data_IF_121889729892
#
_entry.id   IF_121889729892
#
_cell.length_a   1.000
_cell.length_b   1.000
_cell.length_c   1.000
_cell.angle_alpha   90.00
_cell.angle_beta   90.00
_cell.angle_gamma   90.00
#
_symmetry.space_group_name_H-M   'P 1'
#
loop_
_entity.id
_entity.type
_entity.pdbx_description
1 polymer ?
#
# COMPACT_ATOMS: atom_id res chain seq x y z
N UNK A 1 0.30 22.02 29.97
CA UNK A 1 0.90 22.66 28.91
C UNK A 1 1.41 22.27 27.99
N UNK A 2 0.30 21.99 26.86
CA UNK A 2 0.89 21.31 25.28
C UNK A 2 2.03 22.20 25.34
N UNK A 3 3.44 21.74 24.90
CA UNK A 3 4.81 22.48 24.05
C UNK A 3 3.91 22.82 22.58
N UNK A 4 4.06 23.94 22.26
CA UNK A 4 3.94 24.41 21.22
C UNK A 4 4.35 23.59 19.92
N UNK A 5 3.68 22.71 19.18
CA UNK A 5 3.98 21.98 18.06
C UNK A 5 4.70 20.67 18.14
N UNK A 6 4.08 19.89 19.34
CA UNK A 6 4.09 18.28 19.61
C UNK A 6 3.26 17.86 20.29
N UNK A 7 2.93 16.44 19.35
CA UNK A 7 1.44 16.21 20.18
C UNK A 7 2.00 14.68 20.18
N UNK A 8 1.75 14.16 21.54
CA UNK A 8 2.06 12.60 21.46
C UNK A 8 1.06 11.58 21.84
N UNK A 9 0.84 10.66 20.92
CA UNK A 9 -0.49 9.86 20.61
C UNK A 9 0.18 8.14 21.66
N UNK A 10 -0.42 7.81 22.17
CA UNK A 10 -0.39 6.09 22.70
C UNK A 10 -1.41 5.31 22.55
N UNK A 11 -1.03 3.80 22.13
CA UNK A 11 -2.33 3.21 21.72
C UNK A 11 -3.61 3.38 22.06
N UNK A 12 -3.68 3.52 23.74
CA UNK A 12 -4.67 3.90 24.58
C UNK A 12 -5.48 5.01 24.23
N UNK A 13 -4.57 5.64 23.34
CA UNK A 13 -5.91 7.08 23.08
C UNK A 13 -6.83 7.07 21.70
N UNK A 14 -6.30 5.88 21.31
CA UNK A 14 -7.14 5.46 19.80
C UNK A 14 -8.03 5.09 20.51
N UNK A 15 -8.80 3.97 20.98
CA UNK A 15 -9.36 3.15 21.23
C UNK A 15 -10.85 4.05 21.31
N UNK A 16 -10.89 5.47 21.89
CA UNK A 16 -12.20 6.02 22.00
C UNK A 16 -12.55 6.68 20.79
N UNK A 17 -11.47 6.52 19.66
CA UNK A 17 -12.04 7.08 18.49
C UNK A 17 -11.83 6.18 17.69
N UNK A 18 -11.84 4.57 17.57
CA UNK A 18 -11.70 3.70 16.76
C UNK A 18 -13.37 3.67 15.87
N UNK A 19 -13.49 2.99 14.75
CA UNK A 19 -15.09 2.89 14.13
C UNK A 19 -15.47 1.51 15.08
N UNK A 20 -16.30 1.50 14.68
CA UNK A 20 -16.71 -0.18 15.29
C UNK A 20 -16.29 -1.01 14.11
N UNK A 21 -16.28 -0.96 12.76
CA UNK A 21 -15.64 -1.82 11.84
C UNK A 21 -15.06 -0.72 10.88
N UNK A 22 -13.56 -1.67 10.31
CA UNK A 22 -13.00 -0.62 9.06
C UNK A 22 -13.08 -1.96 8.25
N UNK A 23 -12.95 -2.00 6.94
CA UNK A 23 -13.05 -3.03 5.96
C UNK A 23 -12.65 -2.23 4.73
N UNK A 24 -11.53 -2.87 3.81
CA UNK A 24 -11.04 -2.21 2.68
C UNK A 24 -12.15 -2.75 1.27
N UNK A 25 -12.45 -1.54 0.91
CA UNK A 25 -13.94 -1.36 0.03
C UNK A 25 -13.52 -0.86 -1.85
N UNK A 26 -14.32 -1.20 -2.74
CA UNK A 26 -14.01 0.21 -3.82
C UNK A 26 -12.81 -0.08 -4.47
N UNK A 27 -11.68 -0.99 -4.03
CA UNK A 27 -10.58 -1.51 -4.65
C UNK A 27 -10.33 -1.08 -6.29
N UNK A 28 -9.60 -0.28 -6.53
CA UNK A 28 -9.55 -0.12 -7.64
C UNK A 28 -7.78 0.19 -8.56
N UNK A 29 -7.18 -0.68 -9.64
CA UNK A 29 -6.12 -0.46 -9.83
C UNK A 29 -6.09 0.81 -10.51
N UNK A 30 -5.30 1.86 -10.42
CA UNK A 30 -5.29 3.30 -11.57
C UNK A 30 -4.13 3.22 -12.09
N UNK A 31 -3.26 3.00 -12.13
CA UNK A 31 -1.80 3.50 -12.77
C UNK A 31 -0.53 2.44 -12.25
N UNK A 32 0.01 1.90 -13.44
CA UNK A 32 1.78 1.60 -12.64
C UNK A 32 2.98 2.00 -13.75
N UNK A 33 4.10 1.91 -12.89
CA UNK A 33 5.07 1.97 -13.42
C UNK A 33 6.31 1.13 -13.10
N UNK A 34 8.19 0.85 -14.33
CA UNK A 34 8.86 0.32 -13.84
C UNK A 34 9.96 1.63 -13.59
N UNK A 35 10.53 1.18 -12.42
CA UNK A 35 11.96 1.40 -12.61
C UNK A 35 12.91 1.36 -13.65
N UNK A 36 13.21 2.24 -14.65
CA UNK A 36 14.35 1.58 -15.66
C UNK A 36 15.55 2.06 -15.36
N UNK A 37 16.62 0.91 -15.11
CA UNK A 37 18.08 1.41 -15.32
C UNK A 37 18.27 2.57 -16.44
N UNK A 38 19.09 3.43 -16.01
CA UNK A 38 19.54 4.56 -16.74
C UNK A 38 19.76 6.15 -15.85
N UNK A 39 20.80 6.86 -16.73
CA UNK A 39 22.06 7.39 -16.04
C UNK A 39 20.84 8.85 -15.27
N UNK A 40 19.36 8.85 -15.84
CA UNK A 40 18.73 9.90 -15.17
C UNK A 40 17.51 9.39 -14.67
N UNK A 41 17.17 9.49 -13.34
CA UNK A 41 15.43 8.99 -13.16
C UNK A 41 14.60 8.40 -13.89
N UNK A 42 14.32 7.54 -14.40
CA UNK A 42 13.43 7.17 -15.81
C UNK A 42 12.06 6.34 -15.52
N UNK A 43 11.09 6.21 -15.41
CA UNK A 43 10.26 5.03 -15.54
C UNK A 43 9.30 4.68 -16.84
N UNK A 44 9.02 3.52 -16.67
CA UNK A 44 8.30 3.49 -18.13
C UNK A 44 6.69 3.16 -17.59
N UNK A 45 6.10 3.87 -18.07
CA UNK A 45 4.78 3.60 -18.15
C UNK A 45 3.61 3.13 -18.74
N UNK A 46 2.71 2.16 -18.62
CA UNK A 46 2.02 1.67 -17.42
C UNK A 46 3.10 0.90 -16.57
N UNK A 47 3.90 0.46 -17.43
CA UNK A 47 5.53 -0.61 -17.15
C UNK A 47 4.38 -1.95 -17.19
N UNK A 48 5.15 -2.84 -16.78
CA UNK A 48 4.65 -4.34 -16.74
C UNK A 48 5.54 -5.20 -15.47
N UNK A 49 4.65 -5.63 -14.79
CA UNK A 49 5.19 -6.85 -13.70
C UNK A 49 6.17 -7.86 -14.25
N UNK A 50 7.40 -7.91 -13.83
CA UNK A 50 7.43 -9.37 -14.21
C UNK A 50 6.93 -10.75 -13.93
N UNK A 51 7.03 -11.60 -15.18
CA UNK A 51 5.73 -12.89 -15.60
C UNK A 51 6.40 -13.64 -14.31
N UNK A 52 5.75 -14.46 -14.05
CA UNK A 52 5.88 -15.49 -13.46
C UNK A 52 6.46 -16.78 -14.29
N UNK A 53 7.65 -17.13 -13.90
CA UNK A 53 7.66 -18.37 -15.20
C UNK A 53 8.63 -19.40 -14.22
N UNK A 54 8.03 -20.14 -13.28
CA UNK A 54 8.78 -21.18 -12.63
C UNK A 54 9.41 -22.47 -13.24
N UNK A 55 10.83 -22.10 -12.70
CA UNK A 55 11.70 -23.72 -13.40
C UNK A 55 11.89 -24.89 -13.13
N UNK A 56 11.34 -25.53 -14.11
CA UNK A 56 11.56 -27.29 -13.26
C UNK A 56 12.45 -27.52 -12.17
N UNK A 57 12.16 -28.75 -11.49
CA UNK A 57 12.79 -29.43 -10.55
C UNK A 57 13.94 -28.47 -9.70
N UNK A 58 14.79 -29.23 -8.74
CA UNK A 58 15.45 -28.91 -8.16
C UNK A 58 16.93 -27.56 -8.36
N UNK A 59 16.73 -26.64 -7.65
CA UNK A 59 17.63 -26.03 -8.46
C UNK A 59 18.25 -24.70 -6.99
N UNK A 60 19.77 -25.28 -8.24
CA UNK A 60 20.78 -24.59 -6.77
C UNK A 60 20.54 -22.52 -7.50
N UNK A 61 20.40 -21.71 -6.31
CA UNK A 61 21.05 -20.45 -6.57
C UNK A 61 21.94 -19.67 -5.69
N UNK A 62 21.99 -18.61 -5.80
CA UNK A 62 23.40 -18.32 -5.24
C UNK A 62 22.61 -17.06 -4.48
N UNK A 63 23.42 -16.94 -3.04
CA UNK A 63 22.86 -15.88 -2.19
C UNK A 63 22.40 -14.47 -2.95
N UNK A 64 21.99 -13.73 -2.77
CA UNK A 64 21.99 -12.22 -2.44
C UNK A 64 22.95 -11.37 -1.97
N UNK A 65 23.19 -10.96 -3.22
CA UNK A 65 24.58 -9.68 -3.20
C UNK A 65 24.25 -9.00 -4.04
N UNK A 66 25.22 -7.34 -3.95
CA UNK A 66 25.29 -6.10 -4.69
C UNK A 66 23.63 -5.02 -3.98
N UNK A 67 24.07 -4.40 -5.28
CA UNK A 67 22.78 -3.58 -4.33
C UNK A 67 21.46 -3.88 -4.18
N UNK A 68 20.76 -3.57 -3.26
CA UNK A 68 19.81 -3.73 -2.53
C UNK A 68 18.73 -2.43 -2.05
N UNK A 69 17.67 -2.36 -2.87
CA UNK A 69 16.80 -0.97 -2.11
C UNK A 69 15.80 -1.39 -1.10
N UNK A 70 16.06 -0.54 -0.08
CA UNK A 70 15.14 -0.07 1.04
C UNK A 70 14.25 0.74 0.75
N UNK A 71 13.94 1.74 -0.14
CA UNK A 71 13.32 2.77 -0.92
C UNK A 71 13.50 3.28 -2.25
N UNK A 72 13.59 2.38 -2.67
CA UNK A 72 13.72 2.55 -4.24
C UNK A 72 13.20 3.96 -5.05
N UNK A 73 11.88 4.27 -4.95
CA UNK A 73 11.71 5.59 -5.19
C UNK A 73 12.48 6.71 -4.41
N UNK A 74 12.61 6.43 -3.65
CA UNK A 74 13.69 7.53 -2.61
C UNK A 74 14.86 7.69 -2.80
N UNK A 75 15.81 6.38 -3.22
CA UNK A 75 16.73 6.35 -3.62
C UNK A 75 17.02 6.62 -4.93
N UNK A 76 16.45 7.00 -6.34
CA UNK A 76 16.13 7.10 -7.22
C UNK A 76 15.81 8.36 -7.84
N UNK A 77 14.73 9.04 -6.81
CA UNK A 77 14.15 10.41 -7.03
C UNK A 77 14.09 10.67 -5.42
N UNK A 78 14.94 11.58 -5.06
CA UNK A 78 15.26 11.80 -3.62
C UNK A 78 14.21 12.87 -3.34
N UNK A 79 14.08 14.25 -4.23
CA UNK A 79 13.76 15.69 -4.49
C UNK A 79 11.84 14.98 -4.11
N UNK A 80 11.91 14.42 -4.60
CA UNK A 80 10.01 13.93 -5.13
C UNK A 80 10.07 12.19 -5.31
N UNK A 81 9.75 11.90 -4.50
CA UNK A 81 10.03 10.36 -4.30
C UNK A 81 8.40 10.09 -4.68
N UNK A 82 7.46 10.57 -4.65
CA UNK A 82 6.02 10.39 -4.72
C UNK A 82 5.66 11.20 -6.37
N UNK A 83 6.52 11.47 -7.21
CA UNK A 83 6.23 12.10 -8.76
C UNK A 83 5.97 10.81 -9.10
N UNK A 84 6.47 9.98 -9.27
CA UNK A 84 6.64 8.90 -9.81
C UNK A 84 4.95 8.54 -10.24
N UNK A 85 4.15 8.12 -8.75
CA UNK A 85 3.08 7.86 -8.87
C UNK A 85 2.13 9.05 -9.35
N UNK A 86 2.19 10.15 -8.88
CA UNK A 86 1.36 11.35 -10.03
C UNK A 86 1.90 11.37 -11.16
N UNK A 87 2.65 10.62 -11.71
CA UNK A 87 2.91 11.33 -13.10
C UNK A 87 2.47 9.84 -13.98
N UNK A 88 2.40 8.89 -13.12
CA UNK A 88 1.94 7.49 -14.38
C UNK A 88 0.23 7.52 -13.78
N UNK A 89 0.01 8.15 -12.80
CA UNK A 89 -1.96 8.17 -12.68
C UNK A 89 -2.45 9.15 -13.29
N UNK A 90 -1.64 10.29 -13.84
CA UNK A 90 -2.59 11.58 -14.76
C UNK A 90 -1.98 11.06 -16.17
N UNK A 91 -1.06 10.08 -16.48
CA UNK A 91 -0.74 9.52 -17.57
C UNK A 91 -2.26 8.57 -17.99
N UNK A 92 -2.39 7.53 -17.02
CA UNK A 92 -3.42 6.45 -17.59
C UNK A 92 -4.71 7.19 -17.22
N UNK A 93 -4.92 8.30 -16.41
CA UNK A 93 -5.96 9.24 -16.08
C UNK A 93 -6.14 10.23 -15.82
N UNK A 94 -5.92 11.01 -16.89
CA UNK A 94 -5.34 12.33 -17.18
C UNK A 94 -6.47 13.95 -16.34
N UNK A 95 -8.03 12.76 -16.41
CA UNK A 95 -8.96 13.92 -15.29
C UNK A 95 -9.36 13.35 -14.33
N UNK A 96 -8.64 12.58 -13.32
CA UNK A 96 -8.61 11.72 -12.23
C UNK A 96 -8.74 12.99 -11.42
N UNK A 97 -9.64 12.90 -10.48
CA UNK A 97 -10.26 14.02 -9.43
C UNK A 97 -9.15 13.57 -8.15
N UNK A 98 -8.03 14.14 -7.71
CA UNK A 98 -7.42 13.94 -6.54
C UNK A 98 -8.22 14.60 -5.36
N UNK A 99 -8.76 15.56 -5.56
CA UNK A 99 -9.61 16.07 -4.32
C UNK A 99 -10.54 14.92 -4.05
N UNK A 100 -11.05 13.74 -4.70
CA UNK A 100 -11.87 12.56 -3.60
C UNK A 100 -10.92 11.72 -3.01
N UNK A 101 -9.48 11.59 -2.88
CA UNK A 101 -8.28 11.57 -2.11
C UNK A 101 -8.33 11.83 -1.00
N UNK A 102 -8.63 11.52 0.24
CA UNK A 102 -7.96 11.86 1.44
C UNK A 102 -6.48 11.80 1.69
N UNK A 103 -6.05 10.32 1.64
CA UNK A 103 -4.62 9.94 1.66
C UNK A 103 -3.70 9.14 0.52
N UNK A 104 -2.44 9.77 0.27
CA UNK A 104 -2.07 9.57 -0.84
C UNK A 104 -0.80 8.79 0.32
N UNK A 105 -0.23 7.27 -0.07
CA UNK A 105 0.77 6.56 0.68
C UNK A 105 1.36 5.80 -0.08
N UNK A 106 2.44 5.43 0.96
CA UNK A 106 3.42 3.82 0.19
C UNK A 106 2.63 2.92 1.15
N UNK A 107 2.45 1.39 0.59
CA UNK A 107 2.37 0.30 1.46
C UNK A 107 3.15 0.71 2.71
N UNK A 108 3.94 0.50 2.99
CA UNK A 108 5.17 0.52 4.16
C UNK A 108 4.56 1.60 5.01
N UNK A 109 3.73 2.60 5.05
CA UNK A 109 3.61 3.68 5.98
C UNK A 109 2.19 3.08 6.60
N UNK A 110 1.24 2.62 5.78
CA UNK A 110 0.37 2.21 5.88
C UNK A 110 0.41 1.20 7.30
N UNK A 111 1.29 -0.05 7.22
CA UNK A 111 2.16 -1.36 8.01
C UNK A 111 2.71 -0.88 8.96
N UNK A 112 3.52 0.38 8.86
CA UNK A 112 4.08 0.79 10.31
C UNK A 112 2.89 0.90 11.19
N UNK A 113 1.76 2.51 10.61
CA UNK A 113 1.08 2.55 11.55
C UNK A 113 0.48 1.28 11.82
N UNK A 114 -0.43 0.36 11.20
CA UNK A 114 -0.91 -1.01 11.15
C UNK A 114 0.12 -1.42 12.61
N UNK A 115 0.76 -1.65 12.31
CA UNK A 115 2.13 -2.14 13.68
C UNK A 115 2.09 -1.51 14.87
N UNK A 116 2.10 0.27 14.76
CA UNK A 116 2.17 0.31 16.02
C UNK A 116 0.59 0.40 16.81
N UNK A 117 0.41 -0.17 15.89
CA UNK A 117 -1.75 -0.52 16.55
C UNK A 117 -1.63 -1.50 17.43
N UNK A 118 -0.95 -2.73 16.85
CA UNK A 118 -0.90 -3.59 17.41
C UNK A 118 0.58 -4.50 17.02
N UNK A 119 1.74 -4.01 18.00
CA UNK A 119 2.99 -4.12 17.70
C UNK A 119 3.18 -5.91 17.14
N UNK A 120 2.27 -7.14 17.91
CA UNK A 120 2.64 -8.40 17.90
C UNK A 120 2.06 -8.77 15.96
N UNK A 121 1.71 -7.77 15.40
CA UNK A 121 1.56 -8.41 13.59
C UNK A 121 3.14 -7.91 13.16
N UNK A 122 4.07 -7.57 13.84
CA UNK A 122 5.58 -7.18 13.37
C UNK A 122 6.37 -8.46 14.30
N UNK A 123 6.66 -9.34 13.04
CA UNK A 123 7.76 -10.94 13.92
C UNK A 123 9.13 -10.37 14.93
N UNK A 124 9.36 -9.09 14.44
CA UNK A 124 10.70 -8.70 15.11
C UNK A 124 10.43 -7.23 15.88
N UNK A 125 8.99 -7.37 16.24
CA UNK A 125 8.77 -6.18 16.70
C UNK A 125 8.43 -4.92 15.98
N UNK A 126 8.17 -3.70 16.37
CA UNK A 126 8.18 -2.26 16.12
C UNK A 126 9.63 -1.42 16.06
N UNK A 127 10.58 -1.30 14.79
CA UNK A 127 11.61 -0.75 14.76
C UNK A 127 11.17 0.82 14.79
N UNK A 128 11.87 1.96 15.50
CA UNK A 128 12.19 3.35 15.00
C UNK A 128 11.31 3.60 13.02
N UNK A 129 10.76 4.45 13.15
CA UNK A 129 10.39 5.02 12.05
C UNK A 129 9.98 6.32 12.12
N UNK A 130 10.13 7.22 10.52
CA UNK A 130 9.87 8.61 10.19
C UNK A 130 8.85 8.53 9.29
N UNK A 131 7.56 9.24 9.53
CA UNK A 131 6.53 9.29 8.45
C UNK A 131 6.58 10.96 7.77
N UNK A 132 6.50 11.78 6.63
CA UNK A 132 6.60 12.96 6.76
C UNK A 132 5.12 13.09 6.25
N UNK A 133 4.25 14.12 6.45
CA UNK A 133 3.00 14.82 6.20
C UNK A 133 2.58 15.71 5.91
N UNK A 134 3.00 16.22 4.55
CA UNK A 134 1.94 17.13 3.86
C UNK A 134 0.73 17.09 3.52
N UNK A 135 0.15 18.41 3.76
CA UNK A 135 -1.45 18.60 3.33
C UNK A 135 -1.13 19.28 1.95
N UNK A 136 -1.94 18.57 0.51
CA UNK A 136 -2.21 19.32 -0.74
C UNK A 136 -4.11 19.45 -0.75
N UNK A 137 -4.36 20.74 -0.58
CA UNK A 137 -5.66 21.19 -0.23
C UNK A 137 -5.92 20.49 1.11
N UNK A 138 -7.24 19.70 0.50
CA UNK A 138 -7.57 18.44 1.95
C UNK A 138 -7.10 16.88 1.81
N UNK A 139 -6.19 16.49 0.71
CA UNK A 139 -5.79 15.43 0.86
C UNK A 139 -4.31 15.76 1.47
N UNK A 140 -3.72 14.25 1.90
CA UNK A 140 -2.60 14.37 2.98
C UNK A 140 -1.97 13.29 2.29
N UNK A 141 -0.68 14.32 2.22
CA UNK A 141 0.53 12.74 1.25
C UNK A 141 1.76 12.36 2.55
N UNK A 142 1.39 11.38 2.77
CA UNK A 142 2.57 10.70 3.93
C UNK A 142 3.42 10.34 2.81
N UNK A 143 5.08 10.50 3.56
CA UNK A 143 6.16 10.47 2.47
C UNK A 143 6.75 9.48 3.29
N UNK A 144 7.40 8.76 2.86
CA UNK A 144 8.90 7.68 3.57
C UNK A 144 9.95 8.48 4.19
N UNK A 145 10.52 8.60 5.37
CA UNK A 145 11.96 9.20 5.79
C UNK A 145 12.18 7.61 6.27
N UNK A 146 13.03 7.24 5.36
CA UNK A 146 14.04 6.36 6.18
C UNK A 146 15.88 7.08 6.22
N UNK A 147 15.93 6.36 7.27
CA UNK A 147 17.87 6.64 7.55
C UNK A 147 18.90 6.06 6.04
N UNK A 148 18.21 5.14 5.54
CA UNK A 148 19.19 4.44 4.28
C UNK A 148 17.92 4.23 3.31
N UNK A 149 18.21 4.25 1.84
CA UNK A 149 17.26 4.04 1.22
C UNK A 149 17.66 3.29 0.29
N UNK A 150 18.84 2.65 0.59
CA UNK A 150 19.83 1.55 0.01
C UNK A 150 20.58 1.15 0.93
N UNK A 151 20.88 -0.48 0.68
CA UNK A 151 22.32 -1.12 1.01
C UNK A 151 22.91 -1.71 0.16
N UNK A 152 24.15 -2.01 0.31
CA UNK A 152 25.36 -3.38 -0.33
C UNK A 152 25.37 -4.60 0.39
N UNK A 153 24.60 -5.31 -0.26
CA UNK A 153 25.38 -6.56 0.51
C UNK A 153 26.64 -6.94 -0.06
N UNK A 154 27.60 -7.26 0.26
CA UNK A 154 29.57 -7.84 0.68
C UNK A 154 29.12 -8.91 0.31
N UNK A 155 30.32 -9.60 -0.48
CA UNK A 155 30.44 -11.38 -0.36
C UNK A 155 30.40 -11.82 0.52
N UNK A 156 30.76 -11.18 1.66
CA UNK A 156 31.05 -12.32 2.81
C UNK A 156 29.60 -12.38 3.77
N UNK A 157 28.60 -11.55 3.41
CA UNK A 157 26.95 -11.05 4.02
C UNK A 157 26.36 -12.31 3.33
N UNK A 158 25.19 -12.88 4.18
CA UNK A 158 24.26 -13.30 3.92
C UNK A 158 22.70 -12.74 4.48
N UNK A 159 22.24 -12.28 3.41
CA UNK A 159 20.93 -11.66 3.28
C UNK A 159 19.27 -12.40 3.03
N UNK A 160 20.08 -13.65 2.51
CA UNK A 160 18.92 -14.63 2.40
C UNK A 160 19.05 -15.02 0.82
N UNK A 161 18.37 -15.35 -0.25
CA UNK A 161 17.81 -15.56 -1.79
C UNK A 161 16.62 -15.05 -2.10
N UNK A 162 16.23 -13.97 -1.66
CA UNK A 162 15.29 -13.57 -2.49
C UNK A 162 15.24 -12.84 -3.64
N UNK A 163 15.91 -11.97 -3.57
CA UNK A 163 16.27 -11.43 -5.19
C UNK A 163 17.21 -12.27 -6.60
N UNK A 164 17.67 -13.06 -5.58
CA UNK A 164 17.99 -14.36 -7.06
C UNK A 164 16.88 -15.56 -7.24
N UNK A 165 16.09 -15.37 -6.56
CA UNK A 165 15.07 -16.47 -6.57
C UNK A 165 14.09 -15.34 -7.71
N UNK A 166 13.37 -14.37 -7.24
CA UNK A 166 12.70 -13.30 -8.19
C UNK A 166 13.15 -13.20 -9.57
N UNK A 167 14.63 -13.10 -9.60
CA UNK A 167 15.15 -13.07 -11.15
C UNK A 167 15.33 -14.38 -11.99
N UNK A 168 15.52 -15.41 -11.21
CA UNK A 168 15.61 -17.12 -11.76
C UNK A 168 14.06 -17.20 -12.13
N UNK A 169 12.99 -17.09 -11.27
CA UNK A 169 11.44 -17.34 -11.61
C UNK A 169 10.70 -16.20 -11.94
N UNK A 170 11.55 -15.53 -12.47
CA UNK A 170 10.10 -14.26 -13.52
C UNK A 170 10.86 -13.88 -14.27
N UNK A 171 10.47 -13.57 -15.49
CA UNK A 171 10.76 -12.88 -17.20
C UNK A 171 10.11 -11.60 -16.66
N UNK A 172 11.52 -10.28 -16.97
CA UNK A 172 11.66 -9.06 -17.20
C UNK A 172 11.01 -8.76 -18.27
N UNK A 173 9.23 -8.06 -18.45
CA UNK A 173 9.12 -8.08 -19.57
C UNK A 173 9.63 -6.32 -19.87
N UNK A 174 9.44 -5.39 -19.11
CA UNK A 174 10.07 -4.09 -19.76
C UNK A 174 11.79 -4.01 -19.18
N UNK A 175 12.65 -3.61 -20.47
CA UNK A 175 13.72 -3.39 -20.83
C UNK A 175 14.30 -2.74 -19.34
N UNK A 176 15.49 -3.11 -19.01
CA UNK A 176 16.30 -2.48 -17.77
C UNK A 176 15.37 -2.56 -16.69
N UNK A 177 14.21 -3.18 -16.49
CA UNK A 177 13.57 -2.61 -14.82
C UNK A 177 14.39 -2.99 -14.31
N UNK A 178 14.14 -2.09 -12.92
CA UNK A 178 14.56 -2.68 -11.94
C UNK A 178 13.74 -2.86 -10.93
N UNK A 179 11.97 -2.68 -10.95
CA UNK A 179 11.13 -3.16 -9.98
C UNK A 179 9.60 -2.07 -11.01
N UNK A 180 8.68 -2.66 -10.01
CA UNK A 180 7.15 -2.49 -11.14
C UNK A 180 6.67 -2.18 -9.67
N UNK A 181 5.55 -1.01 -9.65
CA UNK A 181 4.93 -0.37 -9.07
C UNK A 181 3.96 -0.35 -9.39
N UNK A 182 2.51 -0.37 -8.61
CA UNK A 182 1.08 -0.30 -9.11
C UNK A 182 0.50 0.83 -7.54
N UNK A 183 0.36 1.40 -8.40
CA UNK A 183 -1.23 2.62 -7.84
C UNK A 183 -2.58 2.21 -7.62
N UNK A 184 -3.01 1.84 -6.13
CA UNK A 184 -4.57 1.30 -6.50
C UNK A 184 -4.89 2.40 -5.46
N UNK A 185 -6.69 2.61 -6.07
CA UNK A 185 -7.39 3.30 -4.40
C UNK A 185 -8.41 2.44 -4.01
N UNK A 186 -8.61 2.49 -2.92
CA UNK A 186 -9.59 1.69 -2.06
C UNK A 186 -10.18 2.72 -0.78
N UNK A 187 -11.04 2.67 -0.56
CA UNK A 187 -11.43 3.26 0.95
C UNK A 187 -11.61 2.10 2.46
N UNK A 188 -10.97 2.72 3.05
CA UNK A 188 -11.17 1.96 4.74
C UNK A 188 -11.73 3.35 5.72
N UNK A 189 -12.38 2.48 6.48
CA UNK A 189 -13.11 3.57 7.36
C UNK A 189 -13.30 4.83 7.18
N UNK A 190 -13.69 5.09 6.12
CA UNK A 190 -14.97 6.52 5.16
C UNK A 190 -13.76 7.10 4.95
N UNK A 191 -12.52 6.79 5.06
CA UNK A 191 -11.33 7.32 4.59
C UNK A 191 -10.51 6.84 3.15
N UNK A 192 -10.83 7.86 1.99
CA UNK A 192 -9.68 7.80 0.73
C UNK A 192 -8.76 7.63 0.15
N UNK A 193 -8.42 6.23 -0.13
CA UNK A 193 -6.79 6.03 0.20
C UNK A 193 -6.40 5.73 -1.59
N UNK A 194 -4.93 6.49 -1.50
CA UNK A 194 -3.94 6.19 -2.99
C UNK A 194 -2.99 5.79 -2.23
N UNK A 195 -2.78 4.30 -2.42
CA UNK A 195 -1.74 3.34 -2.19
C UNK A 195 -0.92 2.99 -3.35
N UNK A 196 0.60 3.54 -2.99
CA UNK A 196 1.98 2.72 -4.06
C UNK A 196 2.23 1.41 -3.33
N UNK A 197 2.52 0.48 -3.99
CA UNK A 197 3.23 -0.62 -3.49
C UNK A 197 4.24 -1.43 -4.94
N UNK A 198 5.08 -1.54 -4.33
CA UNK A 198 5.95 -2.71 -5.00
C UNK A 198 5.03 -4.24 -5.34
N UNK A 199 5.12 -4.70 -6.48
CA UNK A 199 5.00 -5.77 -7.03
C UNK A 199 5.87 -6.75 -7.61
N UNK A 200 6.22 -8.23 -6.72
CA UNK A 200 7.40 -8.86 -7.05
C UNK A 200 6.99 -10.12 -9.16
N UNK A 201 5.27 -9.86 -9.18
CA UNK A 201 5.26 -10.21 -10.45
C UNK A 201 4.14 -10.60 -10.86
N UNK A 202 3.72 -11.56 -11.81
CA UNK A 202 2.03 -12.11 -11.82
C UNK A 202 2.17 -13.04 -12.97
N UNK A 203 1.30 -13.76 -12.94
CA UNK A 203 0.78 -14.90 -13.92
C UNK A 203 0.11 -14.78 -14.50
N UNK A 204 0.41 -15.41 -15.84
CA UNK A 204 -0.58 -15.41 -17.19
C UNK A 204 0.04 -14.94 -18.25
N UNK A 205 -0.30 -14.99 -19.20
CA UNK A 205 0.51 -14.21 -20.19
C UNK A 205 -0.07 -12.60 -20.22
N UNK A 206 0.37 -11.60 -20.12
CA UNK A 206 0.30 -10.65 -20.67
C UNK A 206 0.05 -10.27 -22.13
N UNK A 207 -0.08 -11.26 -22.62
CA UNK A 207 -1.25 -10.81 -24.51
C UNK A 207 -1.65 -10.01 -24.26
N UNK A 208 -1.27 -8.76 -25.13
CA UNK A 208 -2.68 -7.59 -25.38
C UNK A 208 -3.72 -8.43 -25.73
N UNK A 209 -5.02 -8.04 -24.58
CA UNK A 209 -5.94 -8.04 -25.11
C UNK A 209 -6.58 -7.62 -26.28
N UNK A 210 -6.19 -8.27 -27.23
CA UNK A 210 -6.88 -8.43 -28.44
C UNK A 210 -7.96 -9.21 -28.43
N UNK A 211 -9.12 -8.89 -27.68
CA UNK A 211 -10.08 -9.96 -28.23
C UNK A 211 -10.03 -10.36 -29.61
N UNK A 212 -10.51 -11.23 -29.97
CA UNK A 212 -10.63 -11.84 -30.90
C UNK A 212 -12.16 -11.75 -30.93
N UNK A 213 -12.86 -10.79 -30.74
CA UNK A 213 -14.31 -10.32 -31.51
C UNK A 213 -14.15 -9.01 -32.23
N UNK A 214 -14.22 -10.04 -33.73
CA UNK A 214 -14.60 -9.00 -35.05
C UNK A 214 -15.45 -7.66 -34.84
N UNK A 215 -14.38 -6.97 -35.20
CA UNK A 215 -14.89 -5.31 -34.59
C UNK A 215 -16.20 -5.29 -35.31
N UNK A 216 -17.47 -4.89 -34.24
CA UNK A 216 -18.11 -4.27 -34.70
C UNK A 216 -18.30 -2.71 -35.41
N UNK A 217 -18.99 -2.20 -36.08
CA UNK A 217 -19.14 -0.63 -36.31
C UNK A 217 -18.89 0.35 -35.38
N UNK A 218 -19.16 0.25 -34.20
CA UNK A 218 -19.21 1.14 -33.66
C UNK A 218 -17.60 1.01 -32.83
N UNK A 219 -16.90 -0.14 -32.68
CA UNK A 219 -15.94 -0.39 -32.40
C UNK A 219 -14.16 0.35 -33.16
N UNK A 220 -15.06 0.38 -34.29
CA UNK A 220 -14.09 0.57 -35.85
C UNK A 220 -13.76 2.01 -35.57
N UNK A 221 -14.91 3.11 -35.16
CA UNK A 221 -14.90 4.53 -35.36
C UNK A 221 -13.71 5.02 -33.48
N UNK A 222 -14.07 3.83 -32.58
CA UNK A 222 -13.09 3.65 -31.27
C UNK A 222 -11.67 3.98 -31.83
N UNK A 223 -11.20 2.93 -32.63
CA UNK A 223 -10.04 2.71 -32.99
C UNK A 223 -9.20 3.40 -34.10
N UNK A 224 -10.60 3.90 -35.40
CA UNK A 224 -9.97 4.75 -36.13
C UNK A 224 -9.61 6.33 -35.32
N UNK A 225 -10.33 6.87 -34.72
CA UNK A 225 -10.38 8.32 -33.81
C UNK A 225 -8.73 7.55 -32.87
N UNK A 226 -8.42 6.77 -32.34
CA UNK A 226 -7.22 6.54 -31.51
C UNK A 226 -5.97 6.76 -32.31
N UNK A 227 -6.42 5.83 -34.03
CA UNK A 227 -5.26 6.03 -34.87
C UNK A 227 -4.97 7.36 -35.16
N UNK A 228 -6.23 8.27 -35.84
CA UNK A 228 -5.78 9.70 -35.87
C UNK A 228 -5.17 10.28 -34.86
N UNK A 229 -4.74 9.98 -33.73
CA UNK A 229 -3.93 10.68 -32.86
C UNK A 229 -2.69 10.02 -32.61
N UNK A 230 -2.42 9.09 -33.22
CA UNK A 230 -0.76 8.57 -33.04
C UNK A 230 -0.05 9.28 -34.65
N UNK A 231 -0.47 9.83 -35.57
CA UNK A 231 -0.33 10.10 -36.54
C UNK A 231 0.83 11.40 -36.23
N UNK A 232 0.56 12.19 -35.24
CA UNK A 232 1.70 12.77 -34.56
C UNK A 232 2.23 12.46 -33.54
N UNK A 233 3.58 11.92 -33.69
CA UNK A 233 4.47 11.57 -32.82
C UNK A 233 5.29 12.44 -33.08
N UNK A 234 5.19 13.67 -32.62
CA UNK A 234 5.61 14.67 -32.19
C UNK A 234 6.27 14.04 -30.86
N UNK A 235 7.49 14.07 -30.26
CA UNK A 235 8.10 13.59 -29.65
C UNK A 235 7.89 15.12 -28.38
N UNK A 236 6.76 15.08 -27.97
CA UNK A 236 6.23 16.12 -26.89
C UNK A 236 7.69 15.18 -25.45
N UNK A 237 8.75 15.78 -25.46
CA UNK A 237 9.39 16.09 -24.41
C UNK A 237 8.61 17.21 -23.48
N UNK A 238 7.45 16.30 -22.46
CA UNK A 238 7.08 17.26 -21.82
C UNK A 238 8.16 17.16 -20.18
N UNK A 239 9.14 17.45 -20.54
CA UNK A 239 10.09 18.31 -19.74
C UNK A 239 9.04 19.33 -19.23
N UNK A 240 8.37 18.97 -17.93
CA UNK A 240 7.63 20.55 -17.24
C UNK A 240 9.37 20.99 -16.59
N UNK A 241 9.36 22.01 -16.80
CA UNK A 241 10.72 23.05 -16.17
C UNK A 241 11.27 22.70 -15.06
N UNK A 242 10.57 21.67 -13.92
CA UNK A 242 11.00 22.01 -12.67
C UNK A 242 11.31 20.17 -12.37
N UNK A 243 11.14 19.07 -13.01
CA UNK A 243 11.42 17.70 -12.81
C UNK A 243 12.34 17.09 -13.85
N UNK A 244 13.67 16.73 -13.45
CA UNK A 244 14.63 15.05 -13.87
C UNK A 244 13.98 13.95 -14.38
N UNK A 245 12.72 13.78 -14.07
CA UNK A 245 12.00 12.67 -13.80
C UNK A 245 11.70 12.24 -15.49
N UNK A 246 12.35 10.72 -15.94
CA UNK A 246 12.03 10.74 -17.74
C UNK A 246 10.77 9.70 -17.62
N UNK A 247 9.97 10.06 -18.63
CA UNK A 247 8.90 9.16 -18.64
C UNK A 247 9.12 8.23 -20.29
N UNK A 248 8.97 6.82 -20.43
CA UNK A 248 8.78 6.15 -21.40
C UNK A 248 7.38 5.57 -21.38
N UNK A 249 7.05 5.69 -22.37
CA UNK A 249 5.18 4.79 -22.76
C UNK A 249 5.61 3.53 -23.02
N UNK A 250 5.84 2.82 -21.97
CA UNK A 250 6.05 1.01 -22.23
C UNK A 250 5.14 0.23 -21.60
N UNK A 251 5.29 -1.09 -21.44
CA UNK A 251 4.74 -2.35 -21.05
C UNK A 251 3.49 -2.10 -21.24
N UNK A 252 2.51 -2.67 -20.25
CA UNK A 252 0.98 -3.13 -20.61
C UNK A 252 0.04 -3.63 -18.82
N UNK A 253 -0.63 -2.75 -18.72
CA UNK A 253 -0.74 -3.29 -17.73
C UNK A 253 -1.14 -4.57 -17.21
N UNK A 254 -0.95 -5.11 -15.53
CA UNK A 254 -1.68 -6.30 -15.53
C UNK A 254 -2.68 -6.34 -14.50
N UNK A 255 -3.50 -7.02 -14.71
CA UNK A 255 -4.83 -7.22 -13.98
C UNK A 255 -4.58 -7.60 -12.78
N UNK A 256 -5.38 -7.05 -11.36
CA UNK A 256 -4.58 -7.25 -9.96
C UNK A 256 -5.11 -8.72 -9.46
N UNK A 257 -6.08 -9.41 -9.84
CA UNK A 257 -5.98 -10.72 -10.08
C UNK A 257 -4.61 -11.94 -10.08
N UNK A 258 -3.84 -10.92 -10.71
CA UNK A 258 -2.93 -12.26 -11.95
C UNK A 258 -1.06 -11.62 -11.07
N UNK A 259 -1.80 -10.63 -10.31
CA UNK A 259 -0.53 -10.07 -9.40
C UNK A 259 0.06 -11.64 -8.31
N UNK A 260 1.46 -10.98 -8.17
CA UNK A 260 1.46 -11.94 -6.93
C UNK A 260 2.90 -11.41 -5.83
N UNK A 261 2.71 -11.82 -4.99
CA UNK A 261 4.01 -11.76 -3.76
C UNK A 261 4.81 -12.84 -3.85
N UNK A 262 6.08 -12.83 -3.52
CA UNK A 262 7.34 -13.34 -3.61
C UNK A 262 7.72 -13.54 -2.29
N UNK A 263 8.09 -14.79 -1.22
CA UNK A 263 8.78 -14.67 -0.25
C UNK A 263 9.33 -16.30 0.01
N UNK A 264 10.78 -16.27 0.17
CA UNK A 264 11.87 -16.95 0.37
C UNK A 264 11.67 -17.27 1.66
N UNK A 265 11.75 -18.52 2.00
CA UNK A 265 12.24 -19.63 3.19
C UNK A 265 13.17 -20.32 3.54
N UNK A 266 13.82 -20.83 4.05
CA UNK A 266 14.15 -22.00 4.76
C UNK A 266 13.60 -23.08 5.49
N UNK A 267 13.32 -24.56 4.51
CA UNK A 267 12.12 -25.24 4.58
C UNK A 267 11.73 -25.48 5.95
N UNK A 268 12.68 -25.75 6.93
CA UNK A 268 12.08 -25.81 8.53
C UNK A 268 11.71 -24.65 9.24
N UNK A 269 11.35 -24.05 8.52
CA UNK A 269 10.97 -22.63 9.13
C UNK A 269 9.65 -21.99 8.49
N UNK A 270 8.63 -22.75 8.50
CA UNK A 270 7.65 -22.64 7.46
C UNK A 270 7.00 -21.12 7.38
N UNK A 271 6.67 -20.33 6.48
CA UNK A 271 5.94 -19.07 6.24
C UNK A 271 4.90 -19.03 6.38
N UNK A 272 4.39 -18.51 7.72
CA UNK A 272 2.80 -18.49 8.35
C UNK A 272 1.99 -17.12 7.43
N UNK A 273 1.30 -17.21 7.03
CA UNK A 273 0.13 -16.59 6.41
C UNK A 273 -0.06 -14.95 7.29
N UNK A 274 0.15 -15.10 8.17
CA UNK A 274 -0.10 -13.96 9.69
C UNK A 274 0.83 -13.63 9.01
N UNK A 275 2.41 -13.54 8.84
CA UNK A 275 3.31 -13.06 8.48
C UNK A 275 3.78 -11.74 7.83
N UNK A 276 2.92 -12.40 6.60
CA UNK A 276 2.96 -11.15 5.40
C UNK A 276 1.03 -10.78 5.35
N UNK A 277 0.19 -10.95 6.02
CA UNK A 277 -1.01 -10.82 5.40
C UNK A 277 -1.19 -9.46 5.72
N UNK A 278 -0.64 -8.30 6.50
CA UNK A 278 -1.00 -7.11 6.35
C UNK A 278 -0.26 -6.73 5.42
N UNK A 279 0.89 -6.95 4.56
CA UNK A 279 1.20 -6.63 3.00
C UNK A 279 0.40 -6.88 2.34
N UNK A 280 0.24 -8.29 2.25
CA UNK A 280 -0.96 -8.47 1.00
C UNK A 280 -2.24 -7.95 1.17
N UNK A 281 -2.62 -7.56 2.66
CA UNK A 281 -4.07 -6.66 2.98
C UNK A 281 -3.39 -5.32 2.08
N UNK A 282 -2.90 -4.33 2.49
CA UNK A 282 -2.71 -3.11 2.42
C UNK A 282 -2.76 -3.46 0.72
N UNK A 283 -1.85 -3.89 -0.30
CA UNK A 283 -1.12 -4.11 -1.39
C UNK A 283 -2.53 -4.81 -2.31
N UNK A 284 -3.36 -5.28 -1.20
CA UNK A 284 -4.70 -6.18 -2.40
C UNK A 284 -4.23 -7.16 -3.38
N UNK A 285 -3.27 -7.94 -2.93
CA UNK A 285 -2.65 -9.00 -3.80
C UNK A 285 -2.76 -9.91 -3.66
N UNK A 286 -3.86 -10.97 -4.35
CA UNK A 286 -4.29 -12.14 -4.11
C UNK A 286 -3.76 -13.39 -4.51
N UNK A 287 -2.22 -13.35 -5.12
CA UNK A 287 -1.48 -14.48 -4.66
C UNK A 287 0.00 -14.45 -4.27
N UNK A 288 0.24 -15.63 -3.37
CA UNK A 288 1.40 -15.76 -2.86
C UNK A 288 2.16 -16.75 -3.03
N UNK A 289 3.78 -16.49 -3.28
CA UNK A 289 4.57 -17.77 -3.49
C UNK A 289 5.33 -18.30 -2.18
N UNK A 290 5.08 -19.16 -1.44
CA UNK A 290 5.89 -19.62 -0.56
C UNK A 290 7.07 -20.49 -1.46
N UNK A 291 8.32 -19.93 -1.10
CA UNK A 291 9.34 -20.58 -2.29
C UNK A 291 10.50 -20.97 -0.83
N UNK A 292 10.41 -22.43 -0.72
CA UNK A 292 11.27 -22.85 0.13
C UNK A 292 12.77 -23.78 -0.08
N UNK A 293 13.38 -23.51 0.60
CA UNK A 293 15.14 -24.05 -0.07
C UNK A 293 15.42 -24.51 1.25
N UNK A 294 16.52 -25.53 1.23
CA UNK A 294 17.47 -26.21 1.75
C UNK A 294 19.23 -25.68 1.51
N UNK A 295 19.71 -24.67 2.07
CA UNK A 295 21.19 -24.26 1.72
C UNK A 295 20.95 -23.76 0.22
N UNK A 296 19.55 -22.83 -0.21
CA UNK A 296 19.68 -22.32 -1.49
C UNK A 296 19.32 -23.36 -2.28
N UNK A 297 18.79 -24.15 -2.47
CA UNK A 297 18.45 -25.43 -3.02
C UNK A 297 16.57 -25.55 -3.31
N UNK A 298 16.03 -24.73 -4.15
CA UNK A 298 14.55 -24.79 -4.27
C UNK A 298 13.96 -25.59 -5.37
N UNK A 299 12.84 -25.93 -4.51
CA UNK A 299 12.09 -26.71 -5.32
C UNK A 299 10.94 -26.05 -6.25
N UNK A 300 10.26 -26.52 -7.33
CA UNK A 300 9.02 -25.46 -7.79
C UNK A 300 7.74 -25.17 -6.95
N UNK A 301 8.09 -24.35 -6.46
CA UNK A 301 6.69 -23.48 -5.51
C UNK A 301 6.00 -23.43 -6.22
N UNK A 302 4.27 -23.75 -5.58
CA UNK A 302 3.37 -23.18 -6.03
C UNK A 302 2.83 -21.81 -5.74
N UNK A 303 1.78 -21.43 -7.04
CA UNK A 303 1.17 -20.32 -6.59
C UNK A 303 -0.02 -20.33 -6.02
N UNK A 304 -0.29 -19.59 -4.73
CA UNK A 304 -1.33 -19.80 -3.81
C UNK A 304 -2.45 -18.80 -4.05
N UNK A 305 -3.28 -18.88 -4.00
CA UNK A 305 -4.64 -17.80 -3.62
C UNK A 305 -4.60 -17.59 -2.48
N UNK A 306 -4.47 -16.42 -2.25
CA UNK A 306 -4.82 -16.16 -0.53
C UNK A 306 -5.84 -15.10 -0.81
N UNK A 307 -6.87 -14.64 -1.26
CA UNK A 307 -7.64 -13.08 -1.42
C UNK A 307 -8.83 -13.93 -0.09
N UNK A 308 -9.09 -15.17 -0.20
CA UNK A 308 -10.30 -15.75 1.07
C UNK A 308 -9.23 -15.51 2.26
N UNK A 309 -8.20 -15.86 2.49
CA UNK A 309 -7.70 -15.99 3.65
C UNK A 309 -6.72 -14.48 4.27
N UNK A 310 -6.67 -13.77 3.63
CA UNK A 310 -6.40 -12.28 3.48
C UNK A 310 -7.16 -11.36 4.18
N UNK A 311 -8.76 -11.67 3.68
CA UNK A 311 -10.41 -11.27 4.23
C UNK A 311 -10.30 -11.86 5.45
N UNK A 312 -10.24 -13.69 5.89
CA UNK A 312 -10.71 -13.77 7.23
C UNK A 312 -9.44 -12.97 7.67
N UNK A 313 -8.38 -12.39 7.68
CA UNK A 313 -7.21 -12.14 8.45
C UNK A 313 -8.02 -10.66 8.83
N UNK A 314 -8.46 -9.78 7.47
CA UNK A 314 -8.83 -8.63 8.03
C UNK A 314 -9.96 -8.54 8.72
N UNK A 315 -10.91 -9.52 9.01
CA UNK A 315 -12.46 -9.69 9.86
C UNK A 315 -11.43 -9.95 11.73
N UNK A 316 -10.41 -10.99 11.62
CA UNK A 316 -9.70 -11.46 12.68
C UNK A 316 -9.32 -10.16 13.37
N UNK A 317 -8.85 -9.06 12.61
CA UNK A 317 -7.83 -7.88 12.65
C UNK A 317 -8.30 -6.92 13.65
N UNK A 318 -9.95 -6.61 13.25
CA UNK A 318 -10.45 -5.66 13.41
C UNK A 318 -10.07 -4.47 14.58
N UNK A 319 -9.45 -4.96 15.06
CA UNK A 319 -8.88 -4.71 17.10
C UNK A 319 -8.26 -3.29 16.48
N UNK A 320 -6.70 -3.98 15.86
CA UNK A 320 -5.51 -3.17 15.15
C UNK A 320 -6.29 -2.64 13.92
N UNK A 321 -7.15 -2.54 12.90
CA UNK A 321 -7.90 -1.69 11.58
C UNK A 321 -8.45 -0.52 12.16
N UNK A 322 -8.99 -0.95 13.09
CA UNK A 322 -10.30 0.20 13.42
C UNK A 322 -9.09 1.25 14.77
N UNK A 323 -8.18 0.78 14.96
CA UNK A 323 -7.04 1.61 15.99
C UNK A 323 -6.27 2.64 14.90
N UNK A 324 -6.21 1.70 13.43
CA UNK A 324 -5.35 2.41 12.35
C UNK A 324 -5.96 3.28 11.78
N UNK A 325 -7.18 3.21 11.72
CA UNK A 325 -8.32 4.63 10.77
C UNK A 325 -7.87 5.32 12.11
N UNK A 326 -8.25 5.19 13.56
CA UNK A 326 -8.57 6.37 14.32
C UNK A 326 -7.43 6.87 14.44
N UNK A 327 -5.83 6.45 14.52
CA UNK A 327 -4.70 6.84 14.32
C UNK A 327 -4.48 8.16 13.04
N UNK A 328 -4.88 7.27 11.88
CA UNK A 328 -4.31 8.44 10.31
C UNK A 328 -5.56 9.60 10.78
N UNK A 329 -6.66 9.34 11.44
CA UNK A 329 -7.79 10.66 11.58
C UNK A 329 -6.94 11.51 12.35
N UNK A 330 -6.54 11.51 13.69
CA UNK A 330 -5.67 11.89 14.23
C UNK A 330 -4.74 12.48 13.41
N UNK A 331 -3.70 12.01 13.34
CA UNK A 331 -2.30 12.58 12.44
C UNK A 331 -3.19 14.11 11.35
N UNK A 332 -4.30 13.21 10.42
CA UNK A 332 -4.74 14.47 9.59
C UNK A 332 -5.31 15.19 10.02
N UNK A 333 -5.84 15.68 11.45
CA UNK A 333 -6.60 16.84 12.18
C UNK A 333 -5.82 17.69 13.17
N UNK A 334 -4.39 16.79 13.31
CA UNK A 334 -3.04 17.56 13.76
C UNK A 334 -2.46 18.18 12.91
N UNK A 335 -1.74 17.33 12.18
CA UNK A 335 -1.57 18.47 10.78
C UNK A 335 -2.11 19.50 10.24
N UNK A 336 -3.56 19.28 9.42
CA UNK A 336 -4.18 20.39 9.55
C UNK A 336 -4.02 21.49 10.21
N UNK A 337 -4.00 21.55 11.55
CA UNK A 337 -4.57 22.44 12.88
C UNK A 337 -2.99 23.14 12.91
N UNK A 338 -2.11 22.67 12.23
CA UNK A 338 -0.58 23.22 12.49
C UNK A 338 -0.36 23.70 10.94
N UNK A 339 -0.86 23.59 10.13
CA UNK A 339 -1.02 24.84 9.19
C UNK A 339 0.10 23.70 7.47
N UNK A 340 -0.47 22.35 7.99
CA UNK A 340 -0.42 21.65 7.07
C UNK A 340 0.83 20.54 6.47
N UNK A 341 1.55 20.98 7.65
CA UNK A 341 3.16 19.75 7.36
C UNK A 341 3.67 19.45 9.01
N UNK A 342 4.04 18.06 8.94
CA UNK A 342 4.10 17.28 10.09
C UNK A 342 4.96 16.44 9.81
N UNK A 343 6.09 15.88 10.88
CA UNK A 343 6.44 14.66 11.09
C UNK A 343 5.92 14.18 12.01
N UNK A 344 6.24 12.37 11.71
CA UNK A 344 5.39 11.53 12.46
C UNK A 344 6.19 10.30 12.85
N UNK A 345 6.99 10.49 14.30
CA UNK A 345 7.99 9.68 14.61
C UNK A 345 7.52 8.47 15.23
N UNK A 346 7.98 7.46 15.22
CA UNK A 346 7.72 6.03 16.29
C UNK A 346 9.47 6.48 17.19
N UNK A 347 9.39 5.89 18.09
CA UNK A 347 10.59 6.01 19.52
C UNK A 347 10.24 4.45 19.58
N UNK A 348 10.64 3.52 19.49
CA UNK A 348 10.58 2.70 20.75
C UNK A 348 10.85 2.01 22.30
N UNK A 349 11.72 2.93 22.35
CA UNK A 349 12.14 3.86 23.68
C UNK A 349 10.62 3.92 24.59
N UNK A 350 10.34 4.84 24.24
CA UNK A 350 9.10 5.75 24.86
C UNK A 350 7.99 4.93 24.47
N UNK A 351 7.52 4.16 23.29
CA UNK A 351 6.54 3.25 22.82
C UNK A 351 5.49 4.63 22.54
N UNK A 352 5.83 5.28 22.08
CA UNK A 352 4.62 6.41 21.58
C UNK A 352 4.99 7.29 20.22
N UNK A 353 4.02 7.33 19.85
CA UNK A 353 3.98 8.53 18.24
C UNK A 353 4.34 9.47 18.94
N UNK A 354 5.21 10.29 18.31
CA UNK A 354 5.36 11.95 18.24
C UNK A 354 4.64 12.85 17.01
N UNK A 355 3.97 13.68 17.03
CA UNK A 355 3.87 14.20 15.95
C UNK A 355 4.49 15.05 16.11
N UNK A 356 5.61 15.89 15.16
CA UNK A 356 5.77 17.50 15.46
C UNK A 356 5.60 18.42 14.02
N UNK A 357 5.19 19.30 14.62
CA UNK A 357 4.98 20.91 13.16
C UNK A 357 6.35 21.18 13.18
N UNK A 358 6.44 20.44 11.42
CA UNK A 358 7.56 21.30 10.83
C UNK A 358 7.32 22.41 9.66
N UNK A 359 8.12 22.76 9.12
CA UNK A 359 7.89 24.10 7.96
C UNK A 359 8.96 23.24 7.43
N UNK A 360 8.65 22.94 5.78
CA UNK A 360 9.45 22.47 4.94
C UNK A 360 8.59 22.84 3.14
N UNK A 361 9.70 22.60 2.43
CA UNK A 361 9.97 22.91 1.12
C UNK A 361 8.33 21.75 0.55
N UNK A 362 7.55 22.24 -0.56
CA UNK A 362 6.75 21.41 -1.25
C UNK A 362 7.66 19.93 -1.74
N UNK A 363 6.92 19.10 -1.45
CA UNK A 363 7.23 17.41 -1.71
C UNK A 363 7.33 16.85 -3.11
N UNK A 364 6.57 17.95 -3.76
CA UNK A 364 5.95 17.69 -5.45
C UNK A 364 6.41 18.61 -6.13
N UNK A 365 6.59 18.39 -7.08
CA UNK A 365 6.77 19.53 -8.33
C UNK A 365 5.46 20.63 -8.45
N UNK A 366 5.59 21.83 -8.41
CA UNK A 366 4.82 22.94 -8.47
C UNK A 366 3.40 22.58 -9.41
N UNK A 367 3.79 22.48 -10.40
CA UNK A 367 2.40 21.64 -11.93
C UNK A 367 1.81 20.86 -11.17
N UNK A 368 2.42 19.57 -10.27
CA UNK A 368 1.33 18.51 -9.88
C UNK A 368 -0.03 19.24 -8.71
N UNK A 369 0.80 20.59 -7.71
CA UNK A 369 -0.06 20.98 -7.26
C UNK A 369 -0.99 21.48 -7.50
N UNK A 370 -0.79 22.38 -8.63
CA UNK A 370 -2.39 22.88 -9.75
C UNK A 370 -3.43 22.28 -9.99
N UNK A 371 -3.05 20.55 -9.69
CA UNK A 371 -4.52 19.69 -9.57
C UNK A 371 -5.32 19.73 -8.53
N UNK A 372 -5.14 20.01 -7.54
CA UNK A 372 -5.44 20.65 -6.29
C UNK A 372 -6.28 21.84 -6.65
N UNK A 373 -5.99 22.82 -7.40
CA UNK A 373 -7.19 23.42 -7.69
C UNK A 373 -7.50 24.00 -8.55
N UNK A 374 -7.65 23.29 -9.71
CA UNK A 374 -8.24 23.15 -10.73
C UNK A 374 -10.18 22.39 -10.39
N UNK A 375 -10.75 23.65 -10.33
CA UNK A 375 -12.49 23.50 -10.23
C UNK A 375 -12.80 21.93 -11.23
N UNK A 376 -13.58 21.33 -10.71
CA UNK A 376 -14.33 20.10 -11.50
C UNK A 376 -15.13 21.04 -12.56
N UNK A 377 -15.03 20.87 -13.80
CA UNK A 377 -15.95 21.56 -14.57
C UNK A 377 -17.51 20.81 -14.31
N UNK A 378 -18.52 21.55 -14.04
CA UNK A 378 -19.81 21.37 -13.16
C UNK A 378 -20.93 20.60 -14.25
N UNK A 379 -20.31 20.03 -15.47
CA UNK A 379 -20.76 18.67 -16.21
C UNK A 379 -20.95 17.59 -15.76
N UNK A 380 -19.64 17.17 -15.14
CA UNK A 380 -19.42 15.64 -14.70
C UNK A 380 -20.22 15.19 -13.67
N UNK A 381 -20.78 16.27 -12.64
CA UNK A 381 -21.53 15.84 -11.55
C UNK A 381 -23.16 15.25 -11.87
N UNK A 382 -23.74 16.19 -12.91
CA UNK A 382 -25.31 15.31 -13.27
C UNK A 382 -25.42 13.86 -13.65
N UNK A 383 -24.39 12.87 -14.38
CA UNK A 383 -24.72 11.73 -14.69
C UNK A 383 -25.16 10.78 -13.69
N UNK A 384 -24.66 11.02 -12.16
CA UNK A 384 -25.02 9.80 -11.06
C UNK A 384 -26.00 9.82 -9.99
N UNK A 385 -27.06 10.92 -10.29
CA UNK A 385 -28.32 10.94 -9.52
C UNK A 385 -29.47 10.74 -10.11
N UNK A 386 -29.37 9.81 -11.03
CA UNK A 386 -31.10 9.52 -11.21
C UNK A 386 -31.42 7.66 -11.90
N UNK A 387 -31.48 6.97 -10.57
CA UNK A 387 -32.65 5.88 -10.28
C UNK A 387 -32.23 5.42 -9.22
N UNK A 388 -33.15 5.81 -8.33
CA UNK A 388 -33.74 5.66 -6.92
C UNK A 388 -35.20 4.76 -7.20
N UNK A 389 -35.72 4.22 -7.26
CA UNK A 389 -37.59 3.39 -7.22
C UNK A 389 -37.89 3.97 -5.86
N UNK A 390 -38.85 5.09 -6.96
CA UNK A 390 -40.02 5.41 -5.45
C UNK A 390 -40.68 4.50 -4.94
N UNK A 391 -41.10 4.43 -3.91
CA UNK A 391 -41.63 3.30 -2.33
C UNK A 391 -42.63 3.95 -1.99
N UNK A 392 -44.11 3.83 -2.69
CA UNK A 392 -45.33 4.74 -1.83
C UNK A 392 -45.30 4.08 -0.62
N UNK A 393 -45.52 4.55 -0.11
CA UNK A 393 -45.70 4.26 1.56
C UNK A 393 -46.97 4.62 1.25
N UNK A 394 -47.96 2.97 2.10
CA UNK A 394 -49.53 3.26 2.63
C UNK A 394 -49.06 3.07 3.67
N UNK A 395 -49.73 4.03 4.59
CA UNK A 395 -50.08 3.67 5.92
C UNK A 395 -51.34 3.04 6.24
N UNK A 396 -50.83 1.78 7.44
CA UNK A 396 -51.98 1.20 7.97
C UNK A 396 -51.76 1.21 9.63
N UNK A 397 -52.58 2.24 10.29
CA UNK A 397 -52.65 1.73 11.89
C UNK A 397 -53.06 0.51 11.77
N UNK A 398 -52.32 0.39 13.59
CA UNK A 398 -53.28 -0.72 14.30
C UNK A 398 -52.47 -0.51 15.54
N UNK A 399 -53.19 -0.35 16.46
CA UNK A 399 -53.02 -0.13 18.15
C UNK A 399 -52.28 -1.27 18.87
N UNK A 400 -51.43 -0.94 19.58
CA UNK A 400 -50.91 -1.84 21.13
C UNK A 400 -51.91 -2.38 21.57
N UNK A 401 -51.77 -3.48 22.40
CA UNK A 401 -52.12 -2.83 23.74
C UNK A 401 -50.39 -4.06 24.54
N UNK A 402 -50.41 -3.55 26.16
CA UNK A 402 -49.61 -3.31 26.65
C UNK A 402 -49.88 -4.92 27.68
N UNK A 403 -49.11 -5.57 28.63
CA UNK A 403 -48.93 -6.07 29.87
C UNK A 403 -47.93 -7.27 30.21
N UNK A 404 -47.24 -7.63 30.85
CA UNK A 404 -47.08 -7.31 32.75
C UNK A 404 -45.89 -7.93 32.98
N UNK A 405 -44.97 -7.51 33.76
CA UNK A 405 -44.32 -8.11 34.68
C UNK A 405 -44.12 -10.12 34.87
N UNK A 406 -42.76 -9.86 35.40
CA UNK A 406 -42.30 -11.04 36.35
C UNK A 406 -40.77 -11.17 36.60
N UNK A 407 -39.87 -10.72 37.32
CA UNK A 407 -39.49 -11.63 38.65
C UNK A 407 -38.63 -12.27 38.08
N UNK A 408 -37.41 -12.05 38.97
CA UNK A 408 -36.39 -12.65 39.61
C UNK A 408 -35.56 -14.19 39.56
N UNK A 409 -34.80 -13.90 39.22
CA UNK A 409 -33.88 -15.08 39.84
C UNK A 409 -32.37 -14.57 40.41
N UNK A 410 -31.68 -15.21 40.95
CA UNK A 410 -30.43 -14.21 41.62
C UNK A 410 -28.51 -15.00 41.19
N UNK A 411 -27.83 -14.73 41.21
CA UNK A 411 -26.37 -15.29 41.87
C UNK A 411 -26.02 -16.45 42.42
N UNK A 412 -24.94 -16.96 42.22
CA UNK A 412 -24.29 -16.91 43.27
C UNK A 412 -22.66 -16.74 42.76
N UNK A 413 -22.09 -16.65 44.13
CA UNK A 413 -20.48 -16.60 44.22
C UNK A 413 -19.52 -17.34 43.82
N UNK A 414 -18.66 -16.34 43.24
CA UNK A 414 -16.91 -15.94 44.03
C UNK A 414 -15.97 -17.38 43.97
N UNK A 415 -15.27 -16.95 42.98
CA UNK A 415 -14.15 -17.82 43.40
C UNK A 415 -12.57 -16.79 43.08
N UNK A 416 -11.71 -16.51 44.20
CA UNK A 416 -10.95 -15.46 45.12
C UNK A 416 -9.65 -15.82 43.99
N UNK A 417 -8.81 -14.53 43.44
CA UNK A 417 -7.48 -14.51 42.78
C UNK A 417 -6.54 -14.94 44.01
N UNK A 418 -5.39 -15.57 43.48
CA UNK A 418 -3.76 -15.22 44.24
C UNK A 418 -2.64 -14.84 43.12
N UNK A 419 -1.87 -13.99 43.86
CA UNK A 419 -0.70 -12.92 42.98
C UNK A 419 0.16 -14.00 42.45
N UNK A 420 0.58 -14.38 41.42
CA UNK A 420 1.99 -14.42 40.65
C UNK A 420 3.03 -14.05 40.96
N UNK A 421 3.86 -14.35 41.31
CA UNK A 421 5.33 -13.27 41.63
C UNK A 421 5.90 -12.72 40.74
N UNK A 422 6.46 -11.58 40.49
CA UNK A 422 7.67 -11.15 39.18
C UNK A 422 8.57 -11.94 39.62
N UNK A 423 9.25 -12.49 38.72
CA UNK A 423 10.82 -12.92 37.83
C UNK A 423 11.24 -11.60 37.04
N UNK A 424 12.41 -11.26 37.80
CA UNK A 424 13.16 -10.16 36.79
C UNK A 424 14.14 -11.01 35.55
N UNK A 425 13.97 -10.32 34.27
CA UNK A 425 15.00 -11.27 33.67
C UNK A 425 15.65 -10.48 32.89
N UNK A 426 16.68 -10.48 32.96
CA UNK A 426 18.26 -9.40 32.69
C UNK A 426 18.34 -9.58 31.06
N UNK A 427 18.55 -8.34 30.63
CA UNK A 427 18.77 -7.72 29.21
C UNK A 427 19.79 -8.23 28.79
N UNK A 428 19.58 -9.33 27.53
CA UNK A 428 21.20 -9.60 27.29
C UNK A 428 20.87 -9.23 25.37
N UNK A 429 21.48 -8.01 24.94
CA UNK A 429 21.72 -7.76 23.89
C UNK A 429 22.24 -8.50 22.92
N UNK A 430 21.31 -9.33 21.69
CA UNK A 430 21.70 -10.68 20.53
C UNK A 430 21.69 -9.44 19.61
N UNK A 431 22.37 -9.16 18.89
CA UNK A 431 22.52 -9.14 17.00
C UNK A 431 22.01 -9.73 16.26
N UNK A 432 21.01 -8.80 15.17
CA UNK A 432 20.76 -9.28 14.27
C UNK A 432 21.16 -10.62 13.51
N UNK A 433 19.83 -11.28 13.48
CA UNK A 433 19.43 -12.40 12.21
C UNK A 433 18.44 -12.09 11.32
N UNK A 434 18.49 -11.15 10.55
CA UNK A 434 17.44 -11.06 9.11
C UNK A 434 17.60 -12.03 8.40
N UNK A 435 16.84 -13.36 9.03
CA UNK A 435 16.20 -13.96 7.59
C UNK A 435 15.03 -13.22 7.16
N UNK A 436 15.45 -12.96 5.93
CA UNK A 436 13.91 -12.53 5.14
C UNK A 436 13.42 -14.20 4.12
#
# INVERSE_FOLDING_TARGET
>A
MTSEGIEEISRLDLKPFAPAEALITDVKHLASYNWIEASTPTIAVPGSPAQWSPLSGLRQLKKDSGLVYISQNTARHPDSPLEPLFRSLYIEHPSFDINSIDIVTDRNNIRKLLSFTKPTLSKNGLGAFTIQVDMAAQTAIFSRDETATYEVIGPGEFRGFGHEFEKAYTITRVKDSTGHHRIISYRLGGLSFLVRHETDGCVGDLKSSTKDERPTEENLADILSSLTLTSEASSMDESSVESNLTIKREGHMAPRESTLEIKTRVFHKPLELTEVAAQLWVSQTPKLVRAYHQRGIFSTPKVEDVTAAVKDWERTHQDAITKLVALIKCILRVTRNWGGSSTVRYDPLKDKLEITKVERTKVLPEDLYSRWETPIPANVVRKASVHGPEVTQKMRNTRRPTAALGKDEALPHGIKAEPAKLRHATIAALTNEQDS
#
